data_IF_590674497027
#
_entry.id   IF_590674497027
#
_cell.length_a   1.000
_cell.length_b   1.000
_cell.length_c   1.000
_cell.angle_alpha   90.00
_cell.angle_beta   90.00
_cell.angle_gamma   90.00
#
_symmetry.space_group_name_H-M   'P 1'
#
loop_
_entity.id
_entity.type
_entity.pdbx_description
1 polymer ?
#
# COMPACT_ATOMS: atom_id res chain seq x y z
N UNK A 1 12.12 7.17 -23.28
CA UNK A 1 12.74 7.87 -22.13
C UNK A 1 12.14 7.27 -20.70
N UNK A 2 12.76 6.11 -19.87
CA UNK A 2 12.46 6.32 -18.66
C UNK A 2 12.59 7.05 -17.84
N UNK A 3 11.81 7.98 -17.23
CA UNK A 3 11.75 8.70 -16.13
C UNK A 3 11.28 8.29 -14.69
N UNK A 4 12.14 7.45 -14.86
CA UNK A 4 12.11 6.57 -13.02
C UNK A 4 12.62 7.66 -12.39
N UNK A 5 11.77 8.62 -11.45
CA UNK A 5 12.13 9.50 -10.73
C UNK A 5 12.77 8.55 -9.28
N UNK A 6 14.08 8.51 -9.07
CA UNK A 6 14.47 7.84 -7.64
C UNK A 6 13.59 7.76 -6.69
N UNK A 7 12.94 7.39 -6.05
CA UNK A 7 12.55 7.29 -5.08
C UNK A 7 13.18 7.44 -4.10
N UNK A 8 13.28 8.24 -2.88
CA UNK A 8 13.82 8.70 -1.88
C UNK A 8 13.43 9.01 -0.60
N UNK A 9 12.27 8.45 -0.77
CA UNK A 9 11.33 8.57 0.37
C UNK A 9 11.60 7.19 1.23
N UNK A 10 12.13 6.81 2.80
CA UNK A 10 12.31 5.50 3.34
C UNK A 10 10.80 5.33 4.46
N UNK A 11 10.08 4.34 3.46
CA UNK A 11 9.11 4.40 3.36
C UNK A 11 8.49 3.81 4.72
N UNK A 12 9.04 2.92 5.66
CA UNK A 12 9.36 2.54 7.23
C UNK A 12 9.45 3.83 8.45
N UNK A 13 9.28 4.81 7.63
CA UNK A 13 9.55 5.79 8.58
C UNK A 13 7.41 5.89 9.32
N UNK A 14 7.51 6.22 10.31
CA UNK A 14 5.93 6.49 10.26
C UNK A 14 5.19 7.84 9.94
N UNK A 15 6.38 8.62 9.55
CA UNK A 15 6.04 10.21 9.33
C UNK A 15 4.67 9.71 8.22
N UNK A 16 4.15 11.23 8.38
CA UNK A 16 3.00 11.15 7.72
C UNK A 16 3.72 11.72 6.27
N UNK A 17 3.70 11.68 5.23
CA UNK A 17 3.68 12.30 3.71
C UNK A 17 2.31 12.89 3.48
N UNK A 18 2.89 14.05 2.48
CA UNK A 18 1.82 14.34 1.25
C UNK A 18 1.80 14.05 0.10
N UNK A 19 0.47 14.29 -0.47
CA UNK A 19 -0.05 13.95 -1.99
C UNK A 19 1.31 14.18 -3.19
N UNK A 20 1.92 15.40 -2.66
CA UNK A 20 2.70 16.05 -3.83
C UNK A 20 4.10 15.57 -3.41
N UNK A 21 4.90 14.73 -2.53
CA UNK A 21 5.99 13.94 -1.97
C UNK A 21 6.01 12.51 -2.90
N UNK A 22 4.43 12.12 -2.93
CA UNK A 22 4.43 10.84 -3.57
C UNK A 22 4.54 11.08 -5.00
N UNK A 23 3.76 12.32 -5.29
CA UNK A 23 3.82 12.74 -7.24
C UNK A 23 5.19 13.05 -7.23
N UNK A 24 6.21 13.55 -6.69
CA UNK A 24 7.54 14.08 -6.60
C UNK A 24 8.64 12.74 -7.03
N UNK A 25 7.76 11.61 -6.20
CA UNK A 25 8.93 10.39 -6.07
C UNK A 25 8.02 8.94 -6.92
N UNK A 26 7.31 10.08 -7.91
CA UNK A 26 7.19 8.55 -9.25
C UNK A 26 5.45 7.45 -8.89
N UNK A 27 4.90 8.17 -7.66
CA UNK A 27 3.86 7.23 -7.40
C UNK A 27 3.07 7.64 -8.15
N UNK A 28 2.31 6.49 -8.41
CA UNK A 28 0.62 6.56 -9.17
C UNK A 28 -0.51 6.77 -8.62
N UNK A 29 -1.43 7.58 -8.79
CA UNK A 29 -2.33 8.21 -8.16
C UNK A 29 -3.57 7.30 -9.36
N UNK A 30 -4.27 6.86 -7.99
CA UNK A 30 -5.39 6.67 -8.26
C UNK A 30 -6.82 6.89 -7.17
N UNK A 31 -7.58 7.22 -8.08
CA UNK A 31 -8.42 8.27 -7.48
C UNK A 31 -10.02 7.34 -7.51
N UNK A 32 -11.29 7.89 -6.35
CA UNK A 32 -12.53 7.23 -6.67
C UNK A 32 -12.97 7.86 -5.88
N UNK A 33 -14.77 7.85 -5.74
CA UNK A 33 -15.46 8.75 -4.98
C UNK A 33 -16.73 7.77 -4.81
N UNK A 34 -17.29 7.84 -3.86
CA UNK A 34 -18.15 7.48 -3.32
C UNK A 34 -19.30 8.07 -2.34
N UNK A 35 -20.50 7.99 -2.70
CA UNK A 35 -21.58 8.38 -1.43
C UNK A 35 -22.12 7.57 -0.42
N UNK A 36 -21.44 7.90 0.99
CA UNK A 36 -22.10 7.23 2.01
C UNK A 36 -23.27 7.95 2.59
N UNK A 37 -24.76 6.79 2.83
CA UNK A 37 -25.58 7.44 3.66
C UNK A 37 -25.25 7.72 5.04
N UNK A 38 -26.05 9.21 5.51
CA UNK A 38 -25.80 9.00 6.99
C UNK A 38 -26.67 8.26 7.96
N UNK A 39 -26.07 7.36 8.61
CA UNK A 39 -27.16 6.09 9.08
C UNK A 39 -27.70 6.44 10.57
N UNK A 40 -27.57 7.66 10.94
CA UNK A 40 -28.33 8.32 11.58
C UNK A 40 -30.04 8.64 12.15
N UNK A 41 -30.21 9.20 10.99
CA UNK A 41 -31.63 9.78 10.77
C UNK A 41 -32.33 9.47 10.18
N UNK A 42 -33.43 9.03 10.25
CA UNK A 42 -34.41 8.49 9.75
C UNK A 42 -35.39 8.88 8.55
N UNK A 43 -35.04 10.82 8.57
CA UNK A 43 -35.55 11.79 8.15
C UNK A 43 -34.37 12.46 7.50
N UNK A 44 -33.36 12.30 7.25
CA UNK A 44 -32.21 12.82 6.43
C UNK A 44 -31.26 12.05 5.46
N UNK A 45 -31.96 12.32 3.64
CA UNK A 45 -31.39 11.80 2.97
C UNK A 45 -29.76 12.90 1.99
N UNK A 46 -29.47 12.99 3.32
CA UNK A 46 -27.83 14.07 3.28
C UNK A 46 -26.79 12.89 2.92
N UNK A 47 -26.80 12.84 2.01
CA UNK A 47 -25.62 12.02 1.58
C UNK A 47 -24.55 12.46 1.52
N UNK A 48 -23.22 12.05 1.80
CA UNK A 48 -21.91 12.17 1.68
C UNK A 48 -21.14 12.01 1.12
N UNK A 49 -20.39 13.01 -0.11
CA UNK A 49 -19.45 12.52 -0.39
C UNK A 49 -18.25 12.20 -0.24
N UNK A 50 -17.52 11.39 -0.28
CA UNK A 50 -16.47 10.84 0.29
C UNK A 50 -15.06 10.51 -1.14
N UNK A 51 -14.59 11.35 -0.67
CA UNK A 51 -13.24 10.97 -1.91
C UNK A 51 -12.30 10.30 -1.55
N UNK A 52 -11.51 9.43 -2.27
CA UNK A 52 -10.68 8.34 -1.90
C UNK A 52 -9.25 8.63 -3.05
N UNK A 53 -7.83 8.49 -2.35
CA UNK A 53 -6.85 8.98 -3.71
C UNK A 53 -5.80 8.05 -2.85
N UNK A 54 -5.72 7.12 -3.66
CA UNK A 54 -4.50 6.02 -3.20
C UNK A 54 -3.22 6.11 -4.25
N UNK A 55 -2.53 6.15 -3.75
CA UNK A 55 -1.19 6.12 -4.24
C UNK A 55 -0.01 5.31 -3.81
N UNK A 56 0.19 4.70 -5.25
CA UNK A 56 1.13 3.28 -4.88
C UNK A 56 2.29 3.71 -5.94
N UNK A 57 3.67 2.36 -5.82
CA UNK A 57 4.80 1.97 -7.04
C UNK A 57 4.37 1.19 -7.78
N UNK A 58 2.62 0.69 -7.58
CA UNK A 58 2.62 -0.69 -8.98
C UNK A 58 1.77 0.69 -9.58
N UNK A 59 2.53 -0.08 -11.45
CA UNK A 59 1.96 0.84 -11.94
C UNK A 59 0.94 0.46 -13.00
N UNK A 60 -0.31 1.25 -13.90
CA UNK A 60 -1.33 0.90 -14.09
C UNK A 60 -1.49 0.42 -15.22
N UNK A 61 -2.35 -0.35 -15.23
CA UNK A 61 -2.79 -0.79 -16.80
C UNK A 61 -4.26 -0.84 -17.16
N UNK A 62 -4.31 -1.35 -18.51
CA UNK A 62 -5.55 -1.57 -18.90
C UNK A 62 -6.57 -2.71 -18.71
N UNK A 63 -7.87 -2.96 -17.79
CA UNK A 63 -8.53 -4.00 -18.06
C UNK A 63 -8.87 -4.03 -19.16
N UNK A 64 -10.45 -5.66 -19.02
CA UNK A 64 -10.85 -5.73 -20.57
C UNK A 64 -11.70 -5.14 -20.90
N UNK A 65 -12.35 -4.12 -20.45
CA UNK A 65 -13.25 -2.63 -20.37
C UNK A 65 -12.60 -1.24 -20.72
N UNK A 66 -11.37 -1.94 -21.06
CA UNK A 66 -10.19 -0.18 -21.42
C UNK A 66 -10.22 0.51 -20.09
N UNK A 67 -10.34 0.30 -18.74
CA UNK A 67 -10.57 0.72 -17.67
C UNK A 67 -9.28 1.02 -17.39
N UNK A 68 -8.16 2.09 -16.78
CA UNK A 68 -7.18 1.80 -16.39
C UNK A 68 -7.06 1.72 -14.60
N UNK A 69 -6.65 0.01 -14.50
CA UNK A 69 -6.70 -0.22 -13.15
C UNK A 69 -5.11 -0.61 -12.77
N UNK A 70 -4.61 -0.14 -11.37
CA UNK A 70 -3.35 -1.24 -10.81
C UNK A 70 -3.44 -2.01 -11.42
N UNK A 71 -1.93 -2.44 -12.16
CA UNK A 71 -1.65 -3.90 -11.89
C UNK A 71 -2.35 -4.88 -11.09
N UNK A 72 -3.13 -5.68 -11.85
CA UNK A 72 -3.64 -7.13 -10.66
C UNK A 72 -2.43 -8.24 -10.36
N UNK A 73 -1.92 -7.84 -9.19
CA UNK A 73 -0.99 -8.46 -8.94
C UNK A 73 -1.01 -9.85 -7.99
N UNK A 74 -1.97 -9.99 -7.56
CA UNK A 74 -2.66 -11.19 -6.51
C UNK A 74 -3.42 -12.54 -7.06
N UNK A 75 -3.46 -12.27 -8.47
CA UNK A 75 -4.17 -13.55 -8.69
C UNK A 75 -4.10 -14.69 -9.03
N UNK A 76 -2.72 -15.25 -8.18
CA UNK A 76 -1.83 -15.67 -8.77
C UNK A 76 -2.59 -17.73 -9.09
N UNK A 77 -3.76 -17.69 -8.43
CA UNK A 77 -4.49 -19.09 -8.52
C UNK A 77 -4.76 -19.97 -9.55
N UNK A 78 -5.21 -18.90 -10.14
CA UNK A 78 -5.18 -19.11 -11.54
C UNK A 78 -4.51 -18.66 -12.80
N UNK A 79 -3.38 -17.59 -12.63
CA UNK A 79 -2.30 -17.73 -13.71
C UNK A 79 -1.69 -18.73 -14.27
N UNK A 80 -0.95 -19.36 -15.67
CA UNK A 80 -0.33 -20.10 -16.20
C UNK A 80 1.17 -19.39 -15.74
N UNK A 81 2.06 -20.92 -15.81
CA UNK A 81 3.43 -20.02 -15.59
C UNK A 81 4.05 -19.11 -16.18
N UNK A 82 3.50 -19.20 -17.19
CA UNK A 82 4.31 -17.72 -18.08
C UNK A 82 3.86 -16.28 -17.50
N UNK A 83 2.94 -15.99 -17.39
CA UNK A 83 2.30 -14.75 -16.47
C UNK A 83 2.53 -14.41 -15.38
N UNK A 84 2.70 -15.99 -14.14
CA UNK A 84 3.22 -16.13 -13.14
C UNK A 84 4.98 -15.50 -13.06
N UNK A 85 5.49 -16.03 -14.09
CA UNK A 85 7.06 -15.54 -14.46
C UNK A 85 7.03 -14.03 -14.65
N UNK A 86 6.03 -13.56 -15.68
CA UNK A 86 5.95 -11.86 -15.67
C UNK A 86 5.55 -11.26 -14.49
N UNK A 87 4.42 -11.71 -13.64
CA UNK A 87 4.28 -11.24 -12.73
C UNK A 87 5.81 -10.92 -11.60
N UNK A 88 6.12 -12.27 -11.39
CA UNK A 88 7.60 -12.12 -10.78
C UNK A 88 8.65 -11.48 -10.94
N UNK A 89 8.66 -11.24 -12.14
CA UNK A 89 10.19 -10.62 -13.33
C UNK A 89 9.77 -8.95 -12.65
N UNK A 90 8.33 -8.24 -12.79
CA UNK A 90 7.47 -7.26 -12.56
C UNK A 90 8.15 -6.62 -10.94
N UNK A 91 7.41 -7.72 -9.90
CA UNK A 91 7.38 -7.04 -8.75
C UNK A 91 9.13 -7.24 -8.56
N UNK A 92 10.13 -8.00 -8.77
CA UNK A 92 11.24 -8.45 -8.62
C UNK A 92 12.04 -6.93 -9.04
N UNK A 93 12.01 -7.05 -10.14
CA UNK A 93 12.82 -5.39 -11.35
C UNK A 93 12.39 -4.22 -11.01
N UNK A 94 10.81 -4.41 -11.13
CA UNK A 94 10.12 -2.76 -11.01
C UNK A 94 9.98 -2.15 -9.89
N UNK A 95 9.72 -2.94 -8.78
CA UNK A 95 8.90 -2.80 -7.66
C UNK A 95 9.87 -3.56 -5.96
N UNK A 96 11.12 -3.82 -6.64
CA UNK A 96 12.32 -4.04 -5.88
C UNK A 96 11.48 -4.96 -4.22
N UNK A 97 10.75 -6.07 -4.91
CA UNK A 97 9.79 -7.39 -4.79
C UNK A 97 9.00 -5.95 -3.24
N UNK A 98 8.61 -5.16 -3.23
CA UNK A 98 7.43 -4.08 -2.25
C UNK A 98 6.66 -3.50 -3.07
N UNK A 99 5.47 -3.70 -2.78
CA UNK A 99 4.29 -2.81 -2.89
C UNK A 99 3.99 -2.02 -1.88
N UNK A 100 4.03 -0.41 -2.04
CA UNK A 100 3.99 0.51 -0.98
C UNK A 100 2.22 1.20 -1.01
N UNK A 101 1.54 1.27 -0.82
CA UNK A 101 -0.08 2.00 -1.21
C UNK A 101 0.48 2.95 0.36
N UNK A 102 -0.54 4.29 -0.13
CA UNK A 102 -0.75 5.41 0.71
C UNK A 102 -2.34 5.49 0.30
N UNK A 103 -3.24 5.93 1.30
CA UNK A 103 -4.20 6.32 1.01
C UNK A 103 -4.97 7.24 1.82
N UNK A 104 -5.08 8.16 1.16
CA UNK A 104 -6.14 9.49 1.62
C UNK A 104 -7.89 9.66 1.27
N UNK A 105 -8.36 10.28 2.12
CA UNK A 105 -9.75 10.02 2.15
C UNK A 105 -9.93 12.10 2.63
N UNK A 106 -10.79 12.54 1.91
CA UNK A 106 -10.98 13.63 1.63
C UNK A 106 -9.61 14.81 1.78
N UNK A 107 -8.47 14.34 1.24
CA UNK A 107 -7.19 14.50 1.41
C UNK A 107 -6.31 14.69 3.01
N UNK A 108 -6.71 13.64 3.75
CA UNK A 108 -6.62 13.37 4.84
C UNK A 108 -5.44 11.83 5.10
N UNK A 109 -4.28 11.69 4.97
CA UNK A 109 -3.71 10.73 5.34
C UNK A 109 -4.34 9.81 6.08
N UNK A 110 -4.84 8.64 5.68
CA UNK A 110 -5.64 7.68 6.39
C UNK A 110 -5.07 6.48 6.74
N UNK A 111 -4.03 5.81 6.01
CA UNK A 111 -3.30 4.35 6.06
C UNK A 111 -2.27 4.69 5.36
N UNK A 112 -0.77 3.79 5.57
CA UNK A 112 0.33 3.30 4.51
C UNK A 112 0.57 1.61 4.94
N UNK A 113 0.46 0.89 3.70
CA UNK A 113 0.72 -0.14 3.84
C UNK A 113 2.22 -0.62 2.82
N UNK A 114 2.94 -1.56 3.28
CA UNK A 114 3.87 -2.23 2.43
C UNK A 114 4.56 -3.55 2.65
N UNK A 115 3.94 -4.01 1.55
CA UNK A 115 4.02 -5.66 1.24
C UNK A 115 5.22 -5.91 1.15
N UNK A 116 5.84 -6.61 1.37
CA UNK A 116 7.26 -7.77 0.62
C UNK A 116 7.15 -8.97 0.58
N UNK A 117 7.61 -9.14 -0.67
CA UNK A 117 7.57 -10.84 -0.96
C UNK A 117 8.59 -11.02 -1.05
N UNK A 118 9.34 -12.29 -0.61
CA UNK A 118 10.14 -13.19 -0.53
C UNK A 118 11.06 -13.81 -1.74
N UNK A 119 10.86 -13.11 -3.40
CA UNK A 119 11.11 -13.59 -4.33
C UNK A 119 12.55 -13.11 -4.57
N UNK A 120 13.48 -12.58 -3.80
CA UNK A 120 14.34 -12.32 -4.04
C UNK A 120 15.51 -12.29 -2.38
N UNK A 121 16.10 -13.33 -1.72
CA UNK A 121 16.30 -13.00 -0.36
C UNK A 121 18.12 -11.80 -0.58
N UNK A 122 18.30 -11.77 -1.82
CA UNK A 122 19.90 -10.91 -1.65
C UNK A 122 19.61 -9.42 -1.91
N UNK A 123 18.71 -8.89 -1.75
CA UNK A 123 18.61 -8.02 -1.71
C UNK A 123 18.68 -6.92 -0.46
N UNK A 124 19.75 -6.36 -0.21
CA UNK A 124 20.41 -5.65 0.97
C UNK A 124 19.34 -4.15 1.52
N UNK A 125 18.57 -3.99 0.14
CA UNK A 125 17.73 -2.73 0.29
C UNK A 125 16.69 -2.46 1.14
N UNK A 126 16.31 -3.78 1.45
CA UNK A 126 14.89 -3.91 1.81
C UNK A 126 15.11 -4.36 3.65
N UNK A 127 14.76 -3.44 4.20
CA UNK A 127 14.78 -3.61 5.82
C UNK A 127 13.94 -5.09 6.26
N UNK A 128 14.87 -5.69 7.20
CA UNK A 128 14.20 -6.53 7.63
C UNK A 128 13.53 -7.09 8.55
N UNK A 129 12.13 -7.14 8.39
CA UNK A 129 11.15 -6.64 9.70
C UNK A 129 10.02 -8.37 9.95
N UNK A 130 11.34 -9.31 10.07
CA UNK A 130 10.70 -10.52 9.14
C UNK A 130 10.68 -11.53 11.41
N UNK A 131 10.87 -10.44 12.22
CA UNK A 131 10.37 -10.67 13.44
C UNK A 131 10.91 -9.52 14.70
N UNK A 132 10.34 -10.20 15.73
CA UNK A 132 10.08 -8.83 16.60
C UNK A 132 11.77 -8.01 17.30
N UNK A 133 12.53 -8.60 17.26
CA UNK A 133 14.25 -8.14 17.64
C UNK A 133 14.29 -7.33 16.18
N UNK A 134 14.42 -8.10 14.98
CA UNK A 134 14.58 -7.20 14.08
C UNK A 134 13.96 -5.96 14.23
N UNK A 135 12.47 -6.11 13.49
CA UNK A 135 11.67 -4.82 13.88
C UNK A 135 12.06 -3.74 14.93
N UNK A 136 12.21 -4.13 15.98
CA UNK A 136 12.89 -3.26 17.61
C UNK A 136 14.07 -2.61 17.22
N UNK A 137 15.17 -3.38 16.90
CA UNK A 137 16.26 -2.82 16.45
C UNK A 137 16.60 -2.03 15.34
N UNK A 138 15.97 -1.97 14.08
CA UNK A 138 15.69 -1.28 12.73
C UNK A 138 14.83 0.08 13.54
N UNK A 139 13.73 0.21 13.96
CA UNK A 139 13.57 1.85 14.67
C UNK A 139 14.45 2.20 15.51
N UNK A 140 14.93 1.37 16.58
CA UNK A 140 16.44 1.99 17.27
C UNK A 140 17.40 2.69 16.43
N UNK A 141 17.86 2.18 15.30
CA UNK A 141 18.83 2.06 14.69
C UNK A 141 18.13 3.18 13.54
N UNK A 142 17.11 3.78 13.22
CA UNK A 142 16.85 5.21 12.80
C UNK A 142 16.28 5.98 13.87
N UNK A 143 16.23 5.55 14.94
CA UNK A 143 15.89 6.78 16.36
C UNK A 143 14.75 6.88 16.58
N UNK A 144 13.52 6.02 15.85
CA UNK A 144 12.00 6.32 15.91
C UNK A 144 11.62 5.34 16.65
N UNK A 145 10.90 6.24 17.97
CA UNK A 145 10.37 5.40 19.54
C UNK A 145 9.40 4.21 18.72
N UNK A 146 9.91 2.93 19.47
CA UNK A 146 8.81 1.79 19.36
C UNK A 146 8.41 1.55 20.48
N UNK A 147 7.34 1.08 20.95
CA UNK A 147 6.95 0.49 22.04
C UNK A 147 6.03 -0.71 21.37
N UNK A 148 6.14 -1.66 21.58
CA UNK A 148 5.02 -2.78 21.08
C UNK A 148 3.69 -2.62 22.30
N UNK A 149 2.22 -2.90 21.91
CA UNK A 149 1.27 -2.76 22.18
C UNK A 149 0.69 -3.75 22.85
N UNK A 150 1.12 -5.25 21.54
CA UNK A 150 0.43 -6.66 21.83
C UNK A 150 1.42 -7.75 21.60
N UNK A 151 1.34 -8.55 22.45
CA UNK A 151 2.21 -9.55 22.61
C UNK A 151 1.32 -10.56 22.13
N UNK A 152 0.65 -11.51 20.70
CA UNK A 152 0.12 -12.47 20.23
C UNK A 152 0.86 -13.73 20.57
N UNK A 153 0.73 -14.76 21.67
CA UNK A 153 0.67 -15.51 21.35
C UNK A 153 0.80 -16.91 20.48
N UNK A 154 -0.28 -16.74 19.88
CA UNK A 154 -1.08 -17.00 18.52
C UNK A 154 -0.45 -17.65 17.13
N UNK A 155 -0.19 -18.63 16.45
CA UNK A 155 0.65 -19.05 15.60
C UNK A 155 0.64 -18.31 14.15
N UNK A 156 0.05 -17.30 14.03
CA UNK A 156 0.21 -16.11 13.00
C UNK A 156 1.21 -14.75 14.10
N UNK A 157 2.47 -14.85 13.68
CA UNK A 157 3.51 -14.19 14.26
C UNK A 157 3.21 -12.23 13.63
N UNK A 158 1.89 -11.78 14.26
CA UNK A 158 1.27 -10.37 14.36
C UNK A 158 1.96 -9.62 15.48
N UNK A 159 2.63 -8.52 14.92
CA UNK A 159 2.87 -7.93 16.17
C UNK A 159 2.27 -6.44 15.79
N UNK A 160 2.17 -5.94 17.26
CA UNK A 160 1.61 -4.69 16.82
C UNK A 160 2.15 -3.50 18.10
N UNK A 161 2.76 -2.95 17.14
CA UNK A 161 3.34 -1.96 18.09
C UNK A 161 3.25 0.01 17.98
N UNK A 162 3.24 0.76 18.81
CA UNK A 162 3.09 2.04 18.52
C UNK A 162 4.84 2.28 18.01
N UNK A 163 4.85 3.02 17.06
CA UNK A 163 6.18 3.40 16.32
C UNK A 163 6.06 4.86 16.03
N UNK A 164 6.79 5.45 16.59
CA UNK A 164 6.88 7.40 17.01
C UNK A 164 5.08 7.33 17.41
N UNK A 165 4.20 8.09 16.88
CA UNK A 165 3.28 8.38 17.82
C UNK A 165 1.76 7.62 16.98
N UNK A 166 2.14 6.53 16.29
CA UNK A 166 1.14 6.22 15.42
C UNK A 166 0.91 4.42 15.39
N UNK A 167 -0.32 3.93 15.75
CA UNK A 167 -0.29 2.16 15.74
C UNK A 167 0.20 1.52 14.22
N UNK A 168 1.08 0.76 14.35
CA UNK A 168 1.29 0.06 13.24
C UNK A 168 1.33 -1.60 13.44
N UNK A 169 0.93 -2.35 12.35
CA UNK A 169 0.78 -3.36 12.52
C UNK A 169 1.50 -4.30 11.90
N UNK A 170 2.46 -5.14 11.79
CA UNK A 170 3.22 -6.06 11.43
C UNK A 170 3.13 -7.31 11.27
N UNK A 171 2.82 -7.60 9.90
CA UNK A 171 2.16 -9.11 9.80
C UNK A 171 3.92 -10.09 8.99
N UNK A 172 4.51 -11.00 9.59
CA UNK A 172 5.51 -11.48 9.10
C UNK A 172 5.58 -12.74 9.43
N UNK A 173 6.33 -13.55 8.22
CA UNK A 173 6.48 -14.96 8.76
C UNK A 173 7.88 -15.44 8.78
N UNK A 174 7.99 -16.31 9.67
CA UNK A 174 9.54 -16.14 10.35
C UNK A 174 10.16 -17.64 9.07
N UNK A 175 9.45 -17.95 8.29
CA UNK A 175 10.14 -19.11 7.52
C UNK A 175 10.30 -18.41 6.36
N UNK A 176 9.39 -16.92 5.57
CA UNK A 176 9.63 -16.62 4.66
C UNK A 176 10.00 -14.89 5.01
N UNK A 177 10.79 -14.77 4.19
CA UNK A 177 11.46 -13.34 3.89
C UNK A 177 10.35 -12.04 3.53
N UNK A 178 9.32 -12.27 4.37
CA UNK A 178 7.54 -11.86 3.65
C UNK A 178 7.05 -11.15 4.76
N UNK A 179 6.77 -9.74 4.84
CA UNK A 179 5.96 -9.28 5.66
C UNK A 179 5.44 -8.56 5.04
N UNK A 180 4.26 -7.73 6.28
CA UNK A 180 2.99 -6.91 5.06
C UNK A 180 3.39 -5.56 7.00
N UNK A 181 3.66 -4.28 6.52
CA UNK A 181 3.49 -3.59 7.38
C UNK A 181 2.69 -2.21 7.00
N UNK A 182 1.86 -2.56 8.33
CA UNK A 182 -0.22 -1.60 8.05
C UNK A 182 0.10 -0.15 8.96
N UNK A 183 0.20 1.25 8.83
CA UNK A 183 0.24 2.34 9.81
C UNK A 183 -0.55 2.90 9.21
N UNK A 184 -1.37 2.66 10.80
CA UNK A 184 -2.52 3.89 10.23
C UNK A 184 -2.96 5.40 10.97
N UNK A 185 -3.00 6.07 10.40
CA UNK A 185 -3.26 7.67 10.77
C UNK A 185 -4.22 8.31 11.19
N UNK A 186 -5.49 7.64 11.67
CA UNK A 186 -6.86 7.94 12.20
C UNK A 186 -6.86 7.24 13.21
N UNK A 187 -7.38 7.68 13.95
CA UNK A 187 -7.39 7.05 15.46
C UNK A 187 -9.02 5.80 15.26
N UNK A 188 -8.58 4.76 15.37
CA UNK A 188 -9.81 3.28 16.14
C UNK A 188 -10.15 2.13 15.01
N UNK A 189 -9.55 2.09 13.62
CA UNK A 189 -10.09 0.85 12.99
C UNK A 189 -9.20 0.57 12.36
N UNK A 190 -8.56 -0.57 12.26
CA UNK A 190 -7.86 -0.81 10.73
C UNK A 190 -8.92 -1.66 10.02
N UNK A 191 -9.41 -1.08 9.12
CA UNK A 191 -9.84 -1.30 7.79
C UNK A 191 -8.82 -2.46 7.11
N UNK A 192 -9.61 -3.75 7.17
CA UNK A 192 -8.73 -5.07 6.39
C UNK A 192 -8.80 -5.07 4.78
N UNK A 193 -8.09 -5.13 4.34
CA UNK A 193 -7.00 -5.37 3.50
C UNK A 193 -7.47 -4.93 1.79
N UNK A 194 -6.87 -3.39 1.76
CA UNK A 194 -7.55 -3.24 0.96
C UNK A 194 -6.81 -3.64 -0.55
N UNK A 195 -5.44 -4.55 0.02
CA UNK A 195 -4.59 -5.13 -1.61
C UNK A 195 -6.18 -5.73 -2.13
N UNK A 196 -6.47 -6.57 -1.23
CA UNK A 196 -7.57 -7.56 -2.09
C UNK A 196 -8.83 -6.92 -2.92
N UNK A 197 -9.20 -5.39 -2.40
CA UNK A 197 -9.51 -4.28 -3.65
C UNK A 197 -8.96 -4.13 -4.52
N UNK A 198 -7.98 -3.67 -4.42
CA UNK A 198 -7.33 -2.87 -5.29
C UNK A 198 -6.71 -3.67 -6.28
N UNK A 199 -5.79 -4.54 -5.87
CA UNK A 199 -4.76 -5.73 -6.48
C UNK A 199 -5.41 -7.01 -6.71
N UNK A 200 -6.60 -7.58 -6.13
CA UNK A 200 -7.11 -8.83 -6.79
C UNK A 200 -8.23 -8.34 -8.20
N UNK A 201 -8.65 -7.34 -8.21
CA UNK A 201 -10.05 -7.07 -8.81
C UNK A 201 -11.28 -6.68 -8.41
N UNK A 202 -11.04 -6.99 -7.12
CA UNK A 202 -12.76 -6.84 -6.67
C UNK A 202 -13.11 -5.74 -6.26
N UNK A 203 -12.79 -4.37 -7.00
CA UNK A 203 -13.08 -3.27 -6.65
C UNK A 203 -14.10 -2.91 -8.47
N UNK A 204 -15.15 -2.72 -7.56
CA UNK A 204 -16.20 -2.91 -9.27
C UNK A 204 -16.60 -1.03 -9.64
N UNK A 205 -16.22 -0.58 -9.02
CA UNK A 205 -16.26 1.36 -9.03
C UNK A 205 -15.57 1.71 -8.70
N UNK A 206 -14.14 2.12 -9.57
CA UNK A 206 -13.11 3.11 -9.26
C UNK A 206 -13.58 4.11 -10.39
N UNK A 207 -13.60 5.04 -10.14
CA UNK A 207 -13.80 6.51 -11.22
C UNK A 207 -12.22 6.80 -11.22
N UNK A 208 -11.08 6.61 -12.38
CA UNK A 208 -10.58 6.95 -12.11
C UNK A 208 -9.91 8.68 -12.90
N UNK A 209 -9.56 9.34 -11.76
CA UNK A 209 -8.81 10.37 -12.52
C UNK A 209 -7.24 10.15 -13.07
N UNK A 210 -6.55 10.42 -13.73
CA UNK A 210 -5.18 10.55 -14.08
C UNK A 210 -5.06 12.18 -13.75
N UNK A 211 -3.93 12.28 -12.89
CA UNK A 211 -3.98 14.11 -13.49
C UNK A 211 -3.81 13.93 -14.89
N UNK A 212 -4.59 15.17 -15.63
CA UNK A 212 -4.25 15.45 -17.06
C UNK A 212 -2.96 15.89 -17.75
N UNK A 213 -1.96 14.73 -18.68
CA UNK A 213 -1.32 14.92 -19.03
C UNK A 213 -1.39 15.35 -20.59
N UNK A 214 -0.94 16.14 -20.94
CA UNK A 214 -1.31 16.68 -22.94
C UNK A 214 -0.57 16.25 -23.29
N UNK A 215 0.91 15.72 -22.78
CA UNK A 215 1.77 14.78 -23.35
C UNK A 215 1.22 13.19 -23.77
N UNK A 216 0.33 12.52 -23.36
CA UNK A 216 -0.05 11.43 -23.89
C UNK A 216 -1.27 11.16 -24.99
N UNK A 217 -1.46 12.37 -25.27
CA UNK A 217 -2.27 12.31 -26.59
C UNK A 217 -1.06 12.09 -28.03
N UNK A 218 -0.16 11.92 -28.17
CA UNK A 218 0.73 11.51 -29.18
C UNK A 218 1.42 10.30 -29.22
N UNK A 219 0.55 9.45 -29.07
CA UNK A 219 1.13 8.10 -29.80
C UNK A 219 -0.10 7.34 -30.36
#
# INVERSE_FOLDING_TARGET
MSCHKKDTINHYLPDPITQQDLIKNGFYRYSYSTMYDDKGNKRDTTKFLVKYDMYSNVKPERNEKGEICPTQLLKYTNLDSTQKAIHNNYLKKDLNNRIITYLFRNDTLFYKNIVVYSLDKSRKEIVDLTNKEKIVKYYDSVKVPIKPLLESNNSMNTSMFLIGNYKTRIYYSQNEKSYDVFVNYVNGAIYRNILDNWYCGYMTNPHYYLKYDPALLSL
#
